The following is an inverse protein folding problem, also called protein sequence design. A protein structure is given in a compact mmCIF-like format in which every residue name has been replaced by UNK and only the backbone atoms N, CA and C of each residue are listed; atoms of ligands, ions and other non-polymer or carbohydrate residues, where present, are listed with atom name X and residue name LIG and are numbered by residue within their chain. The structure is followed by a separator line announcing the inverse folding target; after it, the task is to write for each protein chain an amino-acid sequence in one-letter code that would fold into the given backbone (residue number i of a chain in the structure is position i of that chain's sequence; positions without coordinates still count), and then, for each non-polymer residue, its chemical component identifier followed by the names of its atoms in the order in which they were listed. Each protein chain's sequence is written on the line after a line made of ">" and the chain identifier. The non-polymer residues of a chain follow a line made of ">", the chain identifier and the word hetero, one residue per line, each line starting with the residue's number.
data_IF_346357198520
#
_entry.id   IF_346357198520
#
_cell.length_a   1.000
_cell.length_b   1.000
_cell.length_c   1.000
_cell.angle_alpha   90.00
_cell.angle_beta   90.00
_cell.angle_gamma   90.00
#
_symmetry.space_group_name_H-M   'P 1'
#
loop_
_entity.id
_entity.type
_entity.pdbx_description
1 polymer ?
#
# COMPACT_ATOMS: atom_id res chain seq x y z
N UNK A 1 6.24 -1.38 -75.74
CA UNK A 1 6.57 -0.01 -74.56
C UNK A 1 5.74 0.16 -73.37
N UNK A 2 5.83 -0.83 -71.84
CA UNK A 2 5.38 -0.91 -71.08
C UNK A 2 5.49 0.54 -70.31
N UNK A 3 4.50 0.86 -69.77
CA UNK A 3 4.58 1.87 -68.77
C UNK A 3 3.81 1.46 -67.17
N UNK A 4 5.19 1.56 -66.64
CA UNK A 4 5.17 1.40 -65.19
C UNK A 4 4.88 2.96 -64.56
N UNK A 5 3.89 3.11 -64.06
CA UNK A 5 3.49 4.16 -63.29
C UNK A 5 3.27 3.71 -61.55
N UNK A 6 4.31 4.44 -60.86
CA UNK A 6 4.76 3.91 -59.28
C UNK A 6 3.69 5.13 -58.65
N UNK A 7 3.34 4.13 -57.78
CA UNK A 7 2.09 5.33 -57.46
C UNK A 7 2.94 4.84 -55.74
N UNK A 8 2.65 6.48 -55.15
CA UNK A 8 3.49 6.73 -54.21
C UNK A 8 2.30 6.37 -53.14
N UNK A 9 1.70 5.54 -52.58
CA UNK A 9 1.03 5.34 -51.28
C UNK A 9 2.51 5.85 -49.35
N UNK A 10 1.69 7.10 -49.57
CA UNK A 10 2.27 7.84 -47.98
C UNK A 10 1.44 7.08 -47.44
N UNK A 11 1.86 5.99 -46.43
CA UNK A 11 1.39 5.44 -44.97
C UNK A 11 1.54 6.82 -44.14
N UNK A 12 0.31 6.77 -43.94
CA UNK A 12 0.43 7.98 -42.07
C UNK A 12 0.75 6.57 -41.00
N UNK A 13 1.77 6.75 -39.98
CA UNK A 13 1.77 5.95 -39.11
C UNK A 13 0.29 6.10 -38.67
N UNK A 14 -0.11 4.72 -38.49
CA UNK A 14 -1.42 4.17 -37.85
C UNK A 14 -1.58 4.56 -36.14
N UNK A 15 -1.84 5.34 -35.56
CA UNK A 15 -2.25 5.62 -34.49
C UNK A 15 -2.63 4.21 -33.67
N UNK A 16 -2.09 3.84 -32.87
CA UNK A 16 -2.38 2.64 -32.52
C UNK A 16 -3.37 3.30 -31.26
N UNK A 17 -4.43 3.08 -31.50
CA UNK A 17 -5.44 3.21 -30.78
C UNK A 17 -5.35 1.45 -29.86
N UNK A 18 -5.27 1.80 -28.76
CA UNK A 18 -4.40 0.37 -27.57
C UNK A 18 -5.99 0.52 -27.17
N UNK A 19 -6.64 -0.90 -27.66
CA UNK A 19 -8.00 -1.05 -26.88
C UNK A 19 -7.33 -1.08 -25.46
N UNK A 20 -8.39 0.09 -24.76
CA UNK A 20 -8.76 0.28 -23.42
C UNK A 20 -9.73 -0.93 -23.06
N UNK A 21 -9.13 -2.18 -22.58
CA UNK A 21 -9.99 -3.08 -22.12
C UNK A 21 -10.04 -2.92 -20.91
N UNK A 22 -11.74 -2.08 -21.14
CA UNK A 22 -12.39 -1.88 -19.62
C UNK A 22 -12.64 -3.41 -19.15
N UNK A 23 -12.87 -3.66 -18.00
CA UNK A 23 -13.75 -5.11 -17.17
C UNK A 23 -13.55 -6.25 -17.26
N UNK A 24 -12.60 -6.53 -16.14
CA UNK A 24 -13.00 -8.08 -15.49
C UNK A 24 -12.59 -7.47 -13.98
N UNK A 25 -13.16 -6.89 -13.77
CA UNK A 25 -13.13 -7.12 -11.46
C UNK A 25 -14.07 -7.97 -10.85
N UNK A 26 -14.66 -9.11 -11.52
CA UNK A 26 -15.72 -10.20 -10.86
C UNK A 26 -14.94 -11.15 -10.72
N UNK A 27 -13.59 -11.11 -10.75
CA UNK A 27 -13.21 -12.58 -10.53
C UNK A 27 -11.23 -12.16 -9.97
N UNK A 28 -11.21 -10.92 -8.83
CA UNK A 28 -10.36 -10.71 -8.17
C UNK A 28 -10.83 -11.96 -6.92
N UNK A 29 -9.37 -12.41 -6.61
CA UNK A 29 -9.87 -13.02 -4.73
C UNK A 29 -9.87 -12.24 -3.91
N UNK A 30 -10.24 -11.91 -2.90
CA UNK A 30 -10.16 -11.17 -2.03
C UNK A 30 -8.18 -10.65 -1.68
N UNK A 31 -8.11 -9.07 -1.77
CA UNK A 31 -7.37 -8.23 -2.09
C UNK A 31 -6.56 -8.25 -3.50
N UNK A 32 -7.00 -8.48 -4.23
CA UNK A 32 -6.46 -8.32 -5.30
C UNK A 32 -7.01 -6.65 -5.83
N UNK A 33 -5.75 -6.07 -5.62
CA UNK A 33 -6.17 -4.38 -6.26
C UNK A 33 -6.53 -4.36 -8.02
N UNK A 34 -7.63 -4.18 -8.45
CA UNK A 34 -7.77 -4.20 -9.75
C UNK A 34 -7.02 -3.00 -10.35
N UNK A 35 -6.49 -3.50 -11.60
CA UNK A 35 -5.46 -2.41 -12.35
C UNK A 35 -5.78 -1.46 -12.94
N UNK A 36 -7.36 -0.77 -12.92
CA UNK A 36 -7.75 0.13 -13.21
C UNK A 36 -8.09 1.41 -12.48
N UNK A 37 -7.40 0.68 -11.22
CA UNK A 37 -7.57 1.99 -10.07
C UNK A 37 -6.91 2.98 -10.10
N UNK A 38 -7.14 4.33 -10.46
CA UNK A 38 -6.33 5.29 -10.97
C UNK A 38 -5.10 5.64 -10.00
N UNK A 39 -5.30 5.17 -8.49
CA UNK A 39 -3.75 4.86 -7.31
C UNK A 39 -3.10 4.24 -8.24
N UNK A 40 -3.01 3.27 -8.98
CA UNK A 40 -2.21 2.50 -9.43
C UNK A 40 -1.22 3.09 -10.19
N UNK A 41 -1.80 4.27 -10.90
CA UNK A 41 -0.36 5.48 -11.62
C UNK A 41 0.70 5.85 -10.95
N UNK A 42 0.07 6.37 -9.50
CA UNK A 42 0.61 7.50 -8.90
C UNK A 42 1.94 5.81 -7.98
N UNK A 43 1.00 4.58 -7.42
CA UNK A 43 2.15 3.99 -6.98
C UNK A 43 3.13 3.76 -7.52
N UNK A 44 2.98 2.68 -8.93
CA UNK A 44 3.18 2.03 -9.48
C UNK A 44 4.93 2.82 -10.62
N UNK A 45 4.67 4.47 -10.54
CA UNK A 45 5.59 5.42 -11.12
C UNK A 45 5.90 6.43 -9.85
N UNK A 46 6.73 5.99 -9.01
CA UNK A 46 7.63 6.96 -8.10
C UNK A 46 8.60 8.33 -8.80
N UNK A 47 9.21 8.21 -9.80
CA UNK A 47 9.80 8.93 -10.68
C UNK A 47 8.89 10.43 -10.91
N UNK A 48 7.50 9.76 -11.46
CA UNK A 48 6.64 11.02 -12.07
C UNK A 48 5.58 11.81 -11.23
N UNK A 49 5.61 11.02 -9.90
CA UNK A 49 4.43 11.59 -8.61
C UNK A 49 5.39 12.37 -7.77
N UNK A 50 5.08 13.07 -6.79
CA UNK A 50 5.50 13.19 -5.21
C UNK A 50 4.48 12.48 -4.43
N UNK A 51 5.08 11.97 -3.18
CA UNK A 51 4.42 11.44 -2.18
C UNK A 51 2.59 12.21 -1.63
N UNK A 52 3.44 13.65 -2.32
CA UNK A 52 2.26 14.67 -1.52
C UNK A 52 0.63 14.35 -2.86
N UNK A 53 1.15 13.91 -4.18
CA UNK A 53 0.26 13.51 -4.79
C UNK A 53 -0.63 12.36 -4.44
N UNK A 54 0.32 11.59 -4.14
CA UNK A 54 -0.19 9.78 -3.70
C UNK A 54 -1.52 10.03 -2.03
N UNK A 55 -0.73 10.95 -1.49
CA UNK A 55 -1.70 11.38 0.07
C UNK A 55 -2.83 11.68 -0.31
N UNK A 56 -2.66 13.17 -1.59
CA UNK A 56 -4.13 13.69 -1.55
C UNK A 56 -4.98 12.84 -2.43
N UNK A 57 -5.13 11.78 -3.31
CA UNK A 57 -5.25 10.82 -4.21
C UNK A 57 -5.91 9.73 -2.83
N UNK A 58 -5.08 9.71 -2.14
CA UNK A 58 -5.58 8.17 -1.39
C UNK A 58 -6.91 9.08 -0.41
N UNK A 59 -6.26 10.56 -0.01
CA UNK A 59 -7.43 10.60 1.23
C UNK A 59 -8.92 11.27 0.77
N UNK A 60 -8.50 11.62 -0.83
CA UNK A 60 -9.96 12.11 -1.61
C UNK A 60 -10.83 11.04 -2.23
N UNK A 61 -9.61 9.95 -2.85
CA UNK A 61 -10.59 9.29 -3.54
C UNK A 61 -10.63 7.52 -2.33
N UNK A 62 -9.36 7.08 -2.34
CA UNK A 62 -9.08 5.96 -1.37
C UNK A 62 -10.53 5.29 -0.25
N UNK A 63 -9.87 6.77 0.87
CA UNK A 63 -10.93 6.51 1.83
C UNK A 63 -11.96 7.03 1.63
N UNK A 64 -12.34 7.51 0.74
CA UNK A 64 -13.39 7.87 0.63
C UNK A 64 -14.66 7.21 -0.32
N UNK A 65 -14.27 6.21 -1.53
CA UNK A 65 -14.72 5.66 -2.80
C UNK A 65 -14.91 4.60 -2.93
N UNK A 66 -14.01 3.61 -1.99
CA UNK A 66 -13.24 2.56 -2.17
C UNK A 66 -13.58 2.06 -0.68
N UNK A 67 -14.64 2.69 0.54
CA UNK A 67 -14.36 2.26 1.62
C UNK A 67 -15.20 0.49 1.86
N UNK A 68 -16.11 0.42 0.97
CA UNK A 68 -16.89 -0.86 1.09
C UNK A 68 -16.50 -1.85 0.18
N UNK A 69 -15.10 -1.28 -0.84
CA UNK A 69 -14.48 -2.29 -1.80
C UNK A 69 -13.76 -3.31 -1.16
N UNK A 70 -14.07 -4.65 -1.71
CA UNK A 70 -13.33 -5.83 -1.29
C UNK A 70 -12.11 -5.78 -0.91
N UNK A 71 -11.51 -5.27 -1.95
CA UNK A 71 -10.05 -4.73 -2.16
C UNK A 71 -9.08 -3.26 -1.16
N UNK A 72 -10.28 -2.80 -0.55
CA UNK A 72 -10.02 -1.57 0.03
C UNK A 72 -8.79 -1.89 1.09
N UNK A 73 -8.76 -2.69 1.91
CA UNK A 73 -7.63 -2.94 3.03
C UNK A 73 -6.36 -3.13 1.78
N UNK A 74 -6.47 -3.75 0.73
CA UNK A 74 -5.03 -4.03 0.35
C UNK A 74 -4.49 -2.98 -0.37
N UNK A 75 -5.64 -1.95 -1.21
CA UNK A 75 -5.39 -0.65 -1.77
C UNK A 75 -4.67 0.44 -0.36
N UNK A 76 -5.09 0.29 0.92
CA UNK A 76 -4.35 0.95 1.86
C UNK A 76 -3.18 0.56 2.29
N UNK A 77 -2.77 -0.95 2.25
CA UNK A 77 -1.68 -1.58 2.61
C UNK A 77 -0.40 -0.87 1.45
N UNK A 78 -1.25 -0.85 0.52
CA UNK A 78 0.06 -1.00 -0.52
C UNK A 78 0.39 0.58 -0.96
N UNK A 79 -0.50 1.49 -0.83
CA UNK A 79 -0.48 2.97 -0.63
C UNK A 79 0.61 3.37 0.60
N UNK A 80 0.58 3.04 1.65
CA UNK A 80 1.21 3.24 2.66
C UNK A 80 2.88 2.53 2.69
N UNK A 81 2.60 1.31 1.90
CA UNK A 81 4.18 1.09 2.18
C UNK A 81 4.68 1.65 0.83
N UNK A 82 3.85 1.67 -0.21
CA UNK A 82 4.87 2.58 -1.30
C UNK A 82 4.79 4.43 -0.65
N UNK A 83 4.08 4.81 -0.11
CA UNK A 83 4.91 6.12 0.68
C UNK A 83 5.83 5.92 1.42
N UNK A 84 6.26 4.81 2.50
CA UNK A 84 7.39 4.97 3.21
C UNK A 84 7.89 4.14 2.56
N UNK A 85 8.03 3.09 2.22
CA UNK A 85 9.05 2.93 1.20
C UNK A 85 10.11 3.64 -0.16
N UNK A 86 9.07 3.88 -1.12
CA UNK A 86 9.73 4.43 -2.42
C UNK A 86 9.70 6.27 -2.11
N UNK A 87 8.71 6.65 -1.87
CA UNK A 87 8.72 8.22 -1.53
C UNK A 87 9.32 9.26 -0.61
N UNK A 88 10.53 8.36 0.25
CA UNK A 88 10.79 9.28 1.46
C UNK A 88 9.85 10.34 2.22
N UNK A 89 8.97 9.52 2.15
CA UNK A 89 7.65 10.13 2.77
C UNK A 89 8.44 9.90 4.69
N UNK A 90 8.53 9.67 5.05
CA UNK A 90 9.00 9.67 6.48
C UNK A 90 9.85 10.65 6.82
N UNK A 91 10.93 11.32 5.77
CA UNK A 91 12.18 12.36 5.73
C UNK A 91 11.27 13.70 5.68
N UNK A 92 10.04 13.67 4.63
CA UNK A 92 9.55 15.04 3.73
C UNK A 92 8.49 15.44 5.08
N UNK A 93 7.45 14.12 5.25
CA UNK A 93 6.38 14.67 4.95
C UNK A 93 6.29 15.35 6.59
N UNK A 94 5.30 16.22 7.58
CA UNK A 94 5.09 16.76 8.12
C UNK A 94 4.79 15.54 9.29
N UNK A 95 4.73 15.50 10.53
CA UNK A 95 4.22 14.60 12.01
C UNK A 95 2.92 14.36 12.26
N UNK A 96 2.08 15.58 11.79
CA UNK A 96 1.06 14.94 11.45
C UNK A 96 -0.05 14.05 10.60
N UNK A 97 1.21 14.53 9.62
CA UNK A 97 0.56 13.56 8.51
C UNK A 97 1.20 11.97 8.63
N UNK A 98 2.36 12.04 9.57
CA UNK A 98 2.90 10.26 9.45
C UNK A 98 2.08 9.61 10.94
N UNK A 99 1.34 10.74 11.77
CA UNK A 99 0.74 10.36 12.80
C UNK A 99 -0.74 9.42 12.24
N UNK A 100 -1.73 10.86 10.96
CA UNK A 100 -2.17 10.03 9.94
C UNK A 100 -2.19 8.53 9.71
N UNK A 101 -0.98 8.20 8.89
CA UNK A 101 -0.66 6.99 8.33
C UNK A 101 -0.45 5.79 9.86
N UNK A 102 0.05 6.54 10.88
CA UNK A 102 0.13 5.55 11.39
C UNK A 102 -1.46 5.07 12.36
N UNK A 103 -2.18 5.65 12.52
CA UNK A 103 -3.84 5.51 12.68
C UNK A 103 -4.01 4.73 11.70
N UNK A 104 -4.13 5.37 10.34
CA UNK A 104 -4.01 4.06 9.02
C UNK A 104 -4.17 2.42 8.94
N UNK A 105 -2.36 2.48 9.41
CA UNK A 105 -2.01 1.04 9.63
C UNK A 105 -2.09 0.37 11.05
N UNK A 106 -3.04 0.94 11.98
CA UNK A 106 -3.96 0.51 13.31
C UNK A 106 -5.00 -0.17 12.47
N UNK A 107 -5.92 0.80 11.86
CA UNK A 107 -7.01 0.06 11.70
C UNK A 107 -7.15 -0.99 10.48
N UNK A 108 -5.36 -1.85 9.90
CA UNK A 108 -5.52 -2.81 9.04
C UNK A 108 -5.42 -3.96 9.68
N UNK A 109 -6.26 -4.94 9.37
CA UNK A 109 -5.86 -6.19 10.64
C UNK A 109 -4.75 -7.19 9.90
N UNK A 110 -4.27 -6.97 8.75
CA UNK A 110 -3.01 -7.40 9.04
C UNK A 110 -1.43 -6.20 7.89
N UNK A 111 -1.62 -5.42 8.47
CA UNK A 111 -0.21 -4.39 8.05
C UNK A 111 1.06 -5.30 7.50
N UNK A 112 1.75 -4.58 6.87
CA UNK A 112 2.96 -4.68 6.23
C UNK A 112 3.78 -4.85 8.14
N UNK A 113 4.79 -5.88 8.54
CA UNK A 113 5.31 -5.32 9.96
C UNK A 113 6.37 -4.38 9.71
N UNK A 114 7.33 -4.48 8.68
CA UNK A 114 8.36 -3.76 8.76
C UNK A 114 8.00 -1.91 8.05
N UNK A 115 6.75 -1.58 7.77
CA UNK A 115 5.99 -0.43 7.26
C UNK A 115 5.50 0.41 9.12
N UNK A 116 4.75 -0.81 9.28
CA UNK A 116 4.07 -0.35 10.75
C UNK A 116 5.73 0.25 11.73
N UNK A 117 6.28 -0.81 11.79
CA UNK A 117 7.91 -0.47 12.51
C UNK A 117 8.13 0.79 12.14
N UNK A 118 8.53 0.72 11.14
CA UNK A 118 9.29 2.01 10.20
C UNK A 118 8.24 3.80 10.78
N UNK A 119 7.31 3.51 10.85
CA UNK A 119 5.99 4.83 11.04
C UNK A 119 6.16 4.52 12.46
N UNK A 120 6.31 3.77 13.29
CA UNK A 120 6.52 3.43 14.94
C UNK A 120 7.74 4.48 15.13
N UNK A 121 8.62 3.72 14.70
CA UNK A 121 9.29 4.41 15.41
C UNK A 121 10.29 5.55 14.41
N UNK A 122 9.41 6.16 13.72
CA UNK A 122 9.65 8.06 13.03
C UNK A 122 9.29 8.71 14.16
N UNK A 123 7.94 8.00 14.83
CA UNK A 123 6.85 8.79 15.80
C UNK A 123 7.35 9.19 17.29
N UNK A 124 8.99 8.02 17.47
CA UNK A 124 9.84 8.36 18.68
C UNK A 124 10.41 10.05 18.63
N UNK A 125 10.15 10.82 20.21
CA UNK A 125 9.86 11.87 20.18
C UNK A 125 8.87 12.74 20.27
N UNK A 126 8.13 12.18 19.30
CA UNK A 126 6.82 12.95 19.38
C UNK A 126 5.60 12.04 20.02
N UNK A 127 5.59 11.17 19.87
CA UNK A 127 4.67 9.97 21.46
C UNK A 127 5.84 9.57 21.88
N UNK A 128 4.66 9.31 23.45
CA UNK A 128 5.63 8.96 24.52
C UNK A 128 6.41 7.19 24.23
N UNK A 129 7.19 6.82 24.65
CA UNK A 129 7.45 5.67 24.41
C UNK A 129 6.47 4.96 25.32
N UNK A 130 5.95 4.89 26.24
CA UNK A 130 4.78 4.03 26.77
C UNK A 130 3.84 3.59 25.32
N UNK A 131 3.17 5.22 25.04
CA UNK A 131 2.34 4.95 23.91
C UNK A 131 2.51 3.98 22.72
N UNK A 132 4.02 4.74 22.20
CA UNK A 132 4.37 3.25 20.67
C UNK A 132 4.48 1.70 21.06
N UNK A 133 4.92 1.57 22.63
CA UNK A 133 5.04 0.50 23.13
C UNK A 133 3.06 -0.54 22.97
N UNK A 134 2.70 0.59 23.21
CA UNK A 134 0.87 0.32 23.54
C UNK A 134 0.51 -0.51 22.76
N UNK A 135 0.86 0.62 21.85
CA UNK A 135 -0.03 0.58 20.44
C UNK A 135 0.54 -0.87 19.70
N UNK A 136 2.01 -0.81 19.90
CA UNK A 136 2.94 -2.27 19.01
C UNK A 136 2.36 -3.20 19.65
N UNK A 137 2.15 -3.52 20.85
CA UNK A 137 1.69 -4.91 21.51
C UNK A 137 0.37 -5.40 21.20
N UNK A 138 -0.81 -4.05 20.99
CA UNK A 138 -2.10 -4.08 20.64
C UNK A 138 -2.09 -5.11 19.34
N UNK A 139 -1.16 -3.92 18.60
CA UNK A 139 -1.20 -4.22 17.23
C UNK A 139 -0.74 -5.94 16.92
N UNK A 140 0.34 -6.39 17.39
CA UNK A 140 0.58 -7.73 17.31
C UNK A 140 -0.28 -8.40 17.84
N UNK A 141 -0.85 -8.55 19.09
CA UNK A 141 -2.19 -9.28 19.66
C UNK A 141 -3.31 -9.14 18.52
N UNK A 142 -3.61 -8.08 18.24
CA UNK A 142 -4.96 -7.80 17.02
C UNK A 142 -4.15 -9.25 15.59
N UNK A 143 -2.98 -9.06 15.21
CA UNK A 143 -2.58 -9.12 13.93
C UNK A 143 -3.13 -11.36 14.67
N UNK A 144 -2.35 -11.07 15.32
CA UNK A 144 -2.45 -12.74 15.85
C UNK A 144 -3.64 -13.53 16.27
N UNK A 145 -4.45 -12.78 16.56
CA UNK A 145 -5.84 -13.19 16.89
C UNK A 145 -6.45 -13.29 15.44
N UNK A 146 -6.65 -12.02 14.45
CA UNK A 146 -7.15 -12.27 13.17
C UNK A 146 -6.33 -13.21 12.58
N UNK A 147 -5.45 -13.50 12.65
CA UNK A 147 -4.60 -14.98 11.58
C UNK A 147 -5.19 -16.20 12.44
N UNK A 148 -5.36 -16.28 13.45
CA UNK A 148 -6.25 -17.36 14.09
C UNK A 148 -7.38 -17.75 13.77
N UNK A 149 -8.08 -16.41 13.99
CA UNK A 149 -9.39 -16.43 13.72
C UNK A 149 -10.25 -16.76 12.39
N UNK A 150 -9.25 -15.71 11.57
CA UNK A 150 -10.26 -16.12 9.99
C UNK A 150 -9.08 -16.28 8.98
N UNK A 151 -7.76 -16.81 8.93
CA UNK A 151 -7.43 -17.56 8.04
C UNK A 151 -7.89 -18.88 7.95
N UNK A 152 -7.99 -19.40 6.47
CA UNK A 152 -7.88 -20.92 6.59
C UNK A 152 -6.99 -21.96 7.45
N UNK A 153 -5.89 -21.60 6.91
CA UNK A 153 -4.36 -22.42 7.64
C UNK A 153 -3.57 -21.38 8.41
N UNK A 154 -3.64 -20.98 9.44
CA UNK A 154 -3.17 -20.33 10.27
C UNK A 154 -2.01 -20.69 10.57
N UNK A 155 -1.59 -21.74 11.24
CA UNK A 155 -0.28 -22.43 11.20
C UNK A 155 -0.02 -22.20 10.35
N UNK A 156 0.49 -22.78 8.85
CA UNK A 156 1.10 -22.63 7.84
C UNK A 156 1.34 -21.07 7.54
N UNK A 157 0.67 -20.26 7.32
CA UNK A 157 0.67 -18.54 7.70
C UNK A 157 1.96 -18.58 8.75
N UNK A 158 2.05 -18.60 9.85
CA UNK A 158 2.30 -18.83 10.52
C UNK A 158 4.22 -18.53 10.55
N UNK A 159 3.94 -20.26 10.00
CA UNK A 159 5.27 -20.74 9.62
C UNK A 159 6.12 -19.91 8.83
N UNK A 160 5.20 -19.43 7.65
CA UNK A 160 5.85 -18.38 6.55
C UNK A 160 6.15 -17.22 6.87
N UNK A 161 5.53 -16.67 7.40
CA UNK A 161 5.39 -15.33 7.72
C UNK A 161 5.68 -14.50 9.44
N UNK A 162 5.41 -15.79 10.29
CA UNK A 162 4.95 -15.54 11.62
C UNK A 162 6.84 -14.43 12.22
N UNK A 163 7.62 -14.36 12.01
CA UNK A 163 8.74 -14.19 11.97
C UNK A 163 8.64 -12.66 12.09
N UNK A 164 7.93 -12.41 10.31
CA UNK A 164 7.49 -10.66 10.52
C UNK A 164 6.98 -10.06 11.49
N UNK A 165 5.99 -10.99 11.54
CA UNK A 165 5.13 -9.86 12.58
C UNK A 165 5.60 -9.87 14.17
N UNK A 166 6.31 -11.31 14.66
CA UNK A 166 7.05 -10.77 15.98
C UNK A 166 7.82 -10.17 15.91
N UNK A 167 8.82 -9.37 15.16
CA UNK A 167 9.53 -8.17 15.06
C UNK A 167 8.60 -6.78 15.49
N UNK A 168 7.32 -6.93 15.25
CA UNK A 168 6.49 -5.85 16.23
C UNK A 168 6.41 -6.09 17.54
N UNK A 169 6.34 -7.43 18.28
CA UNK A 169 6.22 -7.41 19.99
C UNK A 169 8.08 -7.20 20.07
N UNK A 170 9.21 -7.54 18.90
CA UNK A 170 10.27 -7.36 19.33
C UNK A 170 10.79 -5.92 19.52
N UNK A 171 10.17 -4.82 18.41
CA UNK A 171 10.20 -3.61 18.66
C UNK A 171 9.78 -3.00 19.77
N UNK A 172 8.26 -3.85 19.94
CA UNK A 172 7.80 -2.74 21.22
C UNK A 172 8.30 -3.32 23.18
N UNK A 173 8.96 -4.41 22.68
CA UNK A 173 10.17 -4.95 24.06
C UNK A 173 11.35 -3.98 24.17
N UNK A 174 11.88 -3.47 22.88
CA UNK A 174 13.31 -2.84 22.89
C UNK A 174 13.03 -1.10 22.89
N UNK A 175 12.04 -0.77 22.97
CA UNK A 175 11.50 0.62 23.28
C UNK A 175 11.62 0.43 24.89
N UNK A 176 11.68 -0.32 26.08
CA UNK A 176 11.15 -0.07 27.35
C UNK A 176 12.70 -0.37 27.48
N UNK A 177 13.64 -0.33 26.75
CA UNK A 177 15.23 -0.45 27.30
C UNK A 177 16.02 0.90 27.08
N UNK A 178 15.95 1.63 26.84
CA UNK A 178 16.46 2.95 25.79
C UNK A 178 15.28 3.82 27.50
#
# INVERSE_FOLDING_TARGET
>A
MAFLLVSCQKNAPQDAVVPVNTTETSNLSLGVIPKDIELNKFIFNPQNFSWKAVDEYYRQEVLIKHKSDSFYNNLRKVTIATLVNQYDFLQSASINQIEFYANELMAIDLPDPAVFIKVMDRLKGHWTDQKIQAISNQKYSETQRFIQNNLNEPEKFLQKEGDKYEAIKTFAAGISQK
#
